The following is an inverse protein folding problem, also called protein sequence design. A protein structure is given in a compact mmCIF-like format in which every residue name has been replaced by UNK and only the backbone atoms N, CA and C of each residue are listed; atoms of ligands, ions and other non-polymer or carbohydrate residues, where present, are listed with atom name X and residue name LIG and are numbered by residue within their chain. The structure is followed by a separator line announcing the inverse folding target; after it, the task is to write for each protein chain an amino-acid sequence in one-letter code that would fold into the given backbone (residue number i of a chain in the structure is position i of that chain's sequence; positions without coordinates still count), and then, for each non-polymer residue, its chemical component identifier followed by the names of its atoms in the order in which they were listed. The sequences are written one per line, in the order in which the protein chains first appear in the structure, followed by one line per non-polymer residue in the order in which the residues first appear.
data_IF_674138547762
#
_entry.id   IF_674138547762
#
_cell.length_a   1.000
_cell.length_b   1.000
_cell.length_c   1.000
_cell.angle_alpha   90.00
_cell.angle_beta   90.00
_cell.angle_gamma   90.00
#
_symmetry.space_group_name_H-M   'P 1'
#
loop_
_entity.id
_entity.type
_entity.pdbx_description
1 polymer ?
#
# COMPACT_ATOMS: atom_id res chain seq x y z
N UNK A 1 5.01 -11.36 -9.23
CA UNK A 1 4.09 -11.53 -8.09
C UNK A 1 4.50 -11.19 -6.93
N UNK A 2 6.25 -10.96 -6.89
CA UNK A 2 6.29 -10.88 -5.49
C UNK A 2 6.13 -9.34 -5.31
N UNK A 3 5.77 -8.25 -5.93
CA UNK A 3 5.53 -6.66 -5.91
C UNK A 3 3.87 -6.80 -5.11
N UNK A 4 3.37 -7.42 -6.16
CA UNK A 4 1.64 -7.28 -5.18
C UNK A 4 1.81 -8.23 -4.06
N UNK A 5 2.48 -9.23 -4.02
CA UNK A 5 2.41 -9.69 -2.09
C UNK A 5 2.67 -9.05 -1.05
N UNK A 6 3.92 -8.26 -1.43
CA UNK A 6 4.49 -7.17 -0.57
C UNK A 6 3.65 -6.05 -0.33
N UNK A 7 3.00 -5.45 -1.38
CA UNK A 7 2.14 -4.31 -0.76
C UNK A 7 0.94 -4.77 -0.33
N UNK A 8 0.22 -5.73 -0.73
CA UNK A 8 -0.66 -6.29 -0.15
C UNK A 8 -0.33 -7.02 1.57
N UNK A 9 0.81 -7.31 1.78
CA UNK A 9 1.06 -7.30 3.47
C UNK A 9 1.25 -5.93 3.93
N UNK A 10 1.87 -4.69 3.22
CA UNK A 10 2.12 -3.73 3.67
C UNK A 10 0.48 -2.82 3.83
N UNK A 11 -0.45 -2.91 3.17
CA UNK A 11 -1.83 -2.53 3.23
C UNK A 11 -2.85 -3.52 4.76
N UNK A 12 -2.84 -5.00 4.37
CA UNK A 12 -3.36 -5.67 5.38
C UNK A 12 -2.57 -5.80 6.75
N UNK A 13 -1.04 -5.07 7.33
CA UNK A 13 -0.60 -5.91 8.11
C UNK A 13 -0.36 -4.27 8.97
N UNK A 14 0.33 -2.96 8.29
CA UNK A 14 0.64 -1.98 8.52
C UNK A 14 -0.96 -1.31 8.70
N UNK A 15 -0.94 -1.25 7.07
CA UNK A 15 -1.97 0.35 7.08
C UNK A 15 -3.42 0.29 7.88
N UNK A 16 -3.69 -0.99 7.77
CA UNK A 16 -5.39 -1.25 8.16
C UNK A 16 -5.68 -1.17 9.52
N UNK A 17 -4.72 -2.29 10.45
CA UNK A 17 -4.51 -2.20 11.77
C UNK A 17 -4.23 -0.47 12.49
N UNK A 18 -3.18 -0.14 12.00
CA UNK A 18 -2.96 1.37 12.57
C UNK A 18 -4.16 2.08 12.09
N UNK A 19 -4.68 2.03 10.64
CA UNK A 19 -6.29 3.05 10.71
C UNK A 19 -7.28 2.34 11.52
N UNK A 20 -7.94 1.46 11.73
CA UNK A 20 -8.47 0.82 12.69
C UNK A 20 -8.72 1.81 13.63
N UNK A 21 -7.03 1.58 14.34
CA UNK A 21 -7.07 2.60 15.95
C UNK A 21 -7.37 4.27 15.48
N UNK A 22 -7.07 4.84 14.33
CA UNK A 22 -7.34 6.14 14.20
C UNK A 22 -8.67 6.71 13.84
N UNK A 23 -9.51 5.38 13.35
CA UNK A 23 -10.56 5.69 13.20
C UNK A 23 -11.30 5.65 14.77
N UNK A 24 -10.72 5.35 14.82
CA UNK A 24 -11.80 4.61 16.94
C UNK A 24 -12.35 3.75 16.82
N UNK A 25 -12.52 2.79 15.81
CA UNK A 25 -12.70 0.51 15.21
C UNK A 25 -11.94 0.45 16.40
N UNK A 26 -10.98 0.50 17.26
CA UNK A 26 -10.04 0.31 18.11
C UNK A 26 -9.97 1.16 19.41
N UNK A 27 -9.93 0.74 20.57
CA UNK A 27 -9.81 1.44 22.10
C UNK A 27 -8.27 1.52 21.81
N UNK A 28 -7.26 2.54 21.61
CA UNK A 28 -6.32 3.19 21.90
C UNK A 28 -6.04 4.26 22.50
N UNK A 29 -5.21 4.56 23.30
CA UNK A 29 -4.70 5.41 23.78
C UNK A 29 -4.44 6.76 22.66
N UNK A 30 -4.16 7.66 22.85
CA UNK A 30 -3.52 9.37 22.36
C UNK A 30 -2.37 8.73 21.65
N UNK A 31 -1.45 8.53 22.86
CA UNK A 31 0.03 8.07 22.02
C UNK A 31 0.31 7.12 21.27
N UNK A 32 -0.70 5.99 21.04
CA UNK A 32 -1.08 5.01 20.16
C UNK A 32 -1.66 5.17 18.89
N UNK A 33 -2.63 6.05 19.33
CA UNK A 33 -3.20 6.83 17.79
C UNK A 33 -1.57 7.61 17.18
N UNK A 34 -1.51 8.39 17.89
CA UNK A 34 0.06 8.80 17.59
C UNK A 34 1.05 8.72 16.49
N UNK A 35 1.57 7.15 17.30
CA UNK A 35 2.12 6.13 16.93
C UNK A 35 1.13 5.64 15.54
N UNK A 36 0.43 5.23 15.57
CA UNK A 36 -0.31 4.86 14.81
C UNK A 36 -0.79 5.28 13.38
N UNK A 37 -0.71 6.99 13.36
CA UNK A 37 -0.62 7.61 12.38
C UNK A 37 0.50 8.04 11.68
N UNK A 38 1.72 7.99 12.05
CA UNK A 38 2.57 8.09 12.02
C UNK A 38 3.35 6.54 11.31
N UNK A 39 3.06 5.28 11.78
CA UNK A 39 3.56 4.00 10.91
C UNK A 39 2.57 4.68 9.55
N UNK A 40 1.33 4.15 9.71
CA UNK A 40 -0.08 4.93 8.58
C UNK A 40 0.81 4.75 7.09
N UNK A 41 0.99 6.35 7.88
CA UNK A 41 1.51 7.37 6.63
C UNK A 41 2.81 6.56 6.32
N UNK A 42 4.10 6.84 6.39
CA UNK A 42 4.88 5.89 5.98
C UNK A 42 4.70 4.93 5.22
N UNK A 43 4.02 3.81 6.06
CA UNK A 43 3.62 2.46 4.73
C UNK A 43 3.38 3.02 3.87
N UNK A 44 2.20 3.77 4.11
CA UNK A 44 0.88 4.38 2.49
C UNK A 44 2.06 5.24 1.43
N UNK A 45 3.59 5.85 2.22
CA UNK A 45 4.32 6.28 0.75
C UNK A 45 5.10 4.88 0.85
N UNK A 46 5.25 3.97 1.34
CA UNK A 46 5.64 2.64 0.91
C UNK A 46 5.10 2.27 -0.03
N UNK A 47 3.71 1.87 0.22
CA UNK A 47 2.89 1.60 -0.89
C UNK A 47 2.78 2.34 -2.08
N UNK A 48 2.77 3.40 -2.11
CA UNK A 48 2.45 4.25 -3.21
C UNK A 48 3.89 3.97 -4.07
N UNK A 49 5.27 4.60 -3.51
CA UNK A 49 6.51 4.27 -4.52
C UNK A 49 6.95 3.24 -5.25
N UNK A 50 6.09 1.95 -4.71
CA UNK A 50 5.80 0.16 -4.58
C UNK A 50 4.82 0.35 -6.24
N UNK A 51 3.79 1.04 -6.07
CA UNK A 51 2.93 1.16 -7.47
C UNK A 51 3.49 1.64 -8.25
N UNK A 52 4.17 2.71 -8.50
CA UNK A 52 4.87 3.32 -9.43
C UNK A 52 5.57 2.06 -10.19
N UNK A 53 6.76 1.64 -9.84
CA UNK A 53 7.16 0.30 -10.61
C UNK A 53 5.91 -0.62 -11.04
N UNK A 54 5.05 -0.77 -10.28
CA UNK A 54 4.15 -1.60 -10.76
C UNK A 54 3.03 -1.36 -12.14
N UNK A 55 2.86 0.12 -11.76
CA UNK A 55 1.94 0.84 -13.09
C UNK A 55 3.20 0.38 -14.20
N UNK A 56 4.53 1.27 -14.03
CA UNK A 56 5.44 1.01 -15.08
C UNK A 56 5.77 -0.49 -15.83
N UNK A 57 5.77 -1.61 -15.39
CA UNK A 57 5.85 -3.13 -15.32
C UNK A 57 4.51 -3.44 -16.28
N UNK A 58 3.43 -2.86 -16.08
CA UNK A 58 2.04 -3.17 -16.04
C UNK A 58 1.75 -2.22 -17.22
N UNK A 59 2.10 -1.39 -17.56
CA UNK A 59 1.88 -0.30 -18.62
C UNK A 59 2.85 -1.06 -19.93
N UNK A 60 4.03 -1.25 -19.43
CA UNK A 60 5.00 -2.07 -20.49
C UNK A 60 4.55 -3.31 -20.94
N UNK A 61 3.96 -3.93 -20.18
CA UNK A 61 3.15 -5.23 -20.17
C UNK A 61 1.80 -4.90 -21.35
N UNK A 62 1.00 -3.91 -21.13
CA UNK A 62 0.13 -3.18 -22.03
C UNK A 62 0.63 -3.55 -23.11
N UNK A 63 1.86 -2.23 -23.76
CA UNK A 63 2.41 -1.74 -24.58
C UNK A 63 2.71 -2.79 -25.30
N UNK A 64 3.07 -4.03 -25.28
CA UNK A 64 3.20 -5.01 -26.21
C UNK A 64 2.06 -6.10 -26.68
N UNK A 65 1.20 -5.68 -25.13
CA UNK A 65 -0.29 -6.41 -26.06
C UNK A 65 -1.17 -5.44 -27.22
N UNK A 66 -1.00 -4.51 -26.86
CA UNK A 66 -1.52 -3.23 -27.56
C UNK A 66 -0.79 -2.67 -28.99
N UNK A 67 0.28 -3.15 -29.10
CA UNK A 67 1.67 -3.17 -30.10
C UNK A 67 1.52 -4.43 -31.20
N UNK A 68 1.35 -5.46 -30.39
CA UNK A 68 1.41 -6.83 -30.77
C UNK A 68 0.42 -7.50 -31.09
N UNK A 69 -1.26 -6.92 -30.66
CA UNK A 69 -1.97 -7.75 -30.34
C UNK A 69 -2.49 -7.93 -31.90
N UNK A 70 -1.85 -7.49 -33.17
CA UNK A 70 -2.59 -7.22 -34.11
C UNK A 70 -1.06 -7.59 -34.81
#
# INVERSE_FOLDING_TARGET
AWLGTIMLFNVWVLIWPNQQKILGMVQASDDEKAKARRVAFLASRTNLMLSLPMLFFMANGLSHRALIGL
#
